data_IF_714048817785
#
_entry.id   IF_714048817785
#
_cell.length_a   1.000
_cell.length_b   1.000
_cell.length_c   1.000
_cell.angle_alpha   90.00
_cell.angle_beta   90.00
_cell.angle_gamma   90.00
#
_symmetry.space_group_name_H-M   'P 1'
#
loop_
_entity.id
_entity.type
_entity.pdbx_description
1 polymer ?
#
# COMPACT_ATOMS: atom_id res chain seq x y z
N UNK A 1 2.39 -8.10 10.97
CA UNK A 1 3.97 -7.66 10.33
C UNK A 1 3.91 -7.36 9.14
N UNK A 2 3.45 -6.71 8.32
CA UNK A 2 3.34 -6.70 6.48
C UNK A 2 3.64 -7.65 5.93
N UNK A 3 4.77 -7.53 5.19
CA UNK A 3 5.15 -8.56 3.63
C UNK A 3 5.94 -9.15 4.41
N UNK A 4 6.20 -9.69 5.59
CA UNK A 4 7.03 -11.05 6.50
C UNK A 4 6.05 -11.61 7.18
N UNK A 5 6.29 -13.21 7.36
CA UNK A 5 5.88 -13.96 8.91
C UNK A 5 4.50 -14.84 8.31
N UNK A 6 4.27 -14.67 6.93
CA UNK A 6 3.43 -15.47 5.96
C UNK A 6 4.06 -16.88 5.27
N UNK A 7 4.26 -17.94 5.56
CA UNK A 7 4.83 -19.44 5.04
C UNK A 7 4.20 -19.24 3.65
N UNK A 8 5.41 -19.15 2.89
CA UNK A 8 5.00 -19.63 1.68
C UNK A 8 4.55 -18.35 1.23
N UNK A 9 4.67 -17.40 1.54
CA UNK A 9 3.77 -16.31 1.02
C UNK A 9 2.46 -16.49 1.17
N UNK A 10 1.78 -17.50 1.65
CA UNK A 10 0.50 -17.37 1.78
C UNK A 10 -0.53 -16.93 2.56
N UNK A 11 -1.13 -16.44 2.47
CA UNK A 11 -2.50 -15.13 3.27
C UNK A 11 -3.80 -16.61 3.78
N UNK A 12 -3.75 -16.68 5.12
CA UNK A 12 -4.69 -18.14 5.16
C UNK A 12 -6.37 -17.60 4.85
N UNK A 13 -6.34 -17.44 3.56
CA UNK A 13 -7.75 -16.52 2.92
C UNK A 13 -8.89 -17.63 2.78
N UNK A 14 -8.24 -18.85 2.76
CA UNK A 14 -8.68 -20.21 2.66
C UNK A 14 -9.22 -20.66 3.51
N UNK A 15 -8.40 -20.64 4.78
CA UNK A 15 -9.08 -21.27 6.15
C UNK A 15 -10.24 -20.91 6.63
N UNK A 16 -11.08 -21.64 6.94
CA UNK A 16 -12.14 -21.78 7.64
C UNK A 16 -12.78 -20.91 8.95
N UNK A 17 -11.33 -20.73 9.47
CA UNK A 17 -11.32 -19.58 10.93
C UNK A 17 -11.38 -18.33 10.14
N UNK A 18 -10.75 -17.80 8.90
CA UNK A 18 -10.10 -16.89 8.77
C UNK A 18 -11.17 -15.85 8.97
N UNK A 19 -12.86 -16.13 8.73
CA UNK A 19 -13.80 -15.26 8.61
C UNK A 19 -14.35 -14.60 9.71
N UNK A 20 -14.08 -15.66 10.91
CA UNK A 20 -13.94 -15.72 12.74
C UNK A 20 -12.93 -14.69 13.10
N UNK A 21 -12.27 -14.94 12.71
CA UNK A 21 -10.97 -14.40 12.95
C UNK A 21 -10.80 -12.59 12.60
N UNK A 22 -11.17 -12.31 11.33
CA UNK A 22 -11.45 -11.18 10.45
C UNK A 22 -12.42 -10.45 11.35
N UNK A 23 -13.94 -10.96 12.02
CA UNK A 23 -15.22 -10.26 12.69
C UNK A 23 -14.25 -9.91 13.68
N UNK A 24 -13.40 -10.75 14.25
CA UNK A 24 -13.09 -10.76 15.73
C UNK A 24 -11.89 -9.13 15.65
N UNK A 25 -11.15 -9.14 14.91
CA UNK A 25 -10.69 -8.35 14.69
C UNK A 25 -10.99 -7.19 14.28
N UNK A 26 -12.01 -7.09 13.24
CA UNK A 26 -12.94 -6.00 12.84
C UNK A 26 -13.39 -5.24 14.45
N UNK A 27 -13.84 -6.02 15.07
CA UNK A 27 -14.96 -5.10 16.24
C UNK A 27 -13.80 -3.91 17.27
N UNK A 28 -11.92 -5.12 17.40
CA UNK A 28 -11.34 -4.33 17.72
C UNK A 28 -11.20 -3.28 17.41
N UNK A 29 -11.01 -3.23 15.97
CA UNK A 29 -10.61 -2.42 14.95
C UNK A 29 -11.88 -0.99 15.19
N UNK A 30 -12.45 -1.36 14.81
CA UNK A 30 -14.16 -0.06 15.53
C UNK A 30 -14.25 0.26 16.28
N UNK A 31 -13.40 0.66 17.69
CA UNK A 31 -13.61 0.55 18.82
C UNK A 31 -13.86 1.84 18.97
N UNK A 32 -13.49 3.11 18.35
CA UNK A 32 -13.14 4.16 18.91
C UNK A 32 -14.06 4.74 17.59
N UNK A 33 -14.94 4.10 16.72
CA UNK A 33 -16.32 4.56 15.44
C UNK A 33 -16.87 5.64 15.96
N UNK A 34 -17.04 6.26 17.17
CA UNK A 34 -17.59 7.33 17.07
C UNK A 34 -16.93 8.64 17.64
N UNK A 35 -15.56 8.55 17.30
CA UNK A 35 -14.73 9.76 16.89
C UNK A 35 -14.91 9.80 15.30
N UNK A 36 -15.36 11.22 15.46
CA UNK A 36 -15.91 11.67 14.14
C UNK A 36 -14.45 12.70 13.23
N UNK A 37 -13.50 12.35 14.14
CA UNK A 37 -12.01 12.85 13.20
C UNK A 37 -11.13 11.19 12.76
N UNK A 38 -11.75 10.34 12.60
CA UNK A 38 -11.63 9.42 12.05
C UNK A 38 -12.32 9.40 10.28
N UNK A 39 -11.22 9.10 9.52
CA UNK A 39 -11.83 8.93 8.06
C UNK A 39 -11.52 7.33 8.05
N UNK A 40 -11.17 6.60 8.11
CA UNK A 40 -10.99 5.05 7.65
C UNK A 40 -10.21 4.49 8.15
N UNK A 41 -10.56 3.20 8.02
CA UNK A 41 -9.58 1.79 8.57
C UNK A 41 -8.85 1.26 7.66
N UNK A 42 -7.55 0.94 8.11
CA UNK A 42 -6.66 0.26 6.93
C UNK A 42 -6.79 -1.48 8.13
N UNK A 43 -6.70 -2.41 7.14
CA UNK A 43 -6.83 -3.71 7.60
C UNK A 43 -5.18 -4.18 8.01
N UNK A 44 -4.32 -3.84 6.69
CA UNK A 44 -3.03 -4.59 6.91
C UNK A 44 -2.29 -3.53 6.38
N UNK A 45 -1.07 -3.99 6.20
CA UNK A 45 0.18 -3.78 5.41
C UNK A 45 1.12 -4.44 4.96
N UNK A 46 0.83 -3.95 3.40
CA UNK A 46 2.00 -4.69 2.22
C UNK A 46 1.81 -6.78 2.39
N UNK A 47 0.43 -6.84 2.14
CA UNK A 47 0.46 -8.27 2.29
C UNK A 47 0.82 -8.79 0.84
N UNK A 48 1.44 -10.36 1.05
CA UNK A 48 2.33 -10.68 0.02
C UNK A 48 1.55 -11.57 -0.76
N UNK A 49 0.53 -10.45 -1.88
CA UNK A 49 -0.32 -10.65 -2.54
C UNK A 49 0.57 -10.89 -4.15
N UNK A 50 0.79 -11.64 -4.65
CA UNK A 50 1.66 -11.65 -5.95
C UNK A 50 1.47 -13.07 -6.50
N UNK A 51 2.40 -12.83 -7.97
CA UNK A 51 2.58 -14.55 -8.79
C UNK A 51 2.66 -15.70 -7.67
N UNK A 52 3.66 -15.67 -6.70
CA UNK A 52 4.00 -16.79 -6.23
C UNK A 52 3.05 -17.22 -4.84
N UNK A 53 1.99 -16.83 -4.77
CA UNK A 53 0.65 -17.82 -4.11
C UNK A 53 -0.02 -18.97 -4.35
N UNK A 54 0.15 -18.89 -5.70
CA UNK A 54 -0.45 -20.06 -6.09
C UNK A 54 0.41 -21.05 -6.00
N UNK A 55 2.10 -21.30 -6.54
CA UNK A 55 2.72 -22.06 -5.85
C UNK A 55 3.16 -22.48 -4.73
N UNK A 56 3.08 -21.12 -3.42
CA UNK A 56 3.48 -21.49 -2.25
C UNK A 56 2.14 -22.12 -1.57
N UNK A 57 0.81 -22.06 -2.03
CA UNK A 57 -0.39 -22.72 -1.44
C UNK A 57 0.40 -24.18 -2.04
N UNK A 58 0.49 -24.59 -3.33
CA UNK A 58 0.60 -25.56 -4.08
C UNK A 58 1.52 -26.80 -3.23
N UNK A 59 2.20 -25.85 -2.71
CA UNK A 59 3.80 -26.32 -1.76
C UNK A 59 3.37 -26.52 -0.52
N UNK A 60 2.48 -26.29 0.56
CA UNK A 60 2.06 -26.47 2.08
C UNK A 60 2.22 -28.17 2.30
N UNK A 61 2.65 -28.18 2.88
CA UNK A 61 2.92 -29.77 3.26
C UNK A 61 1.83 -30.79 3.75
N UNK A 62 1.51 -29.75 4.44
CA UNK A 62 0.04 -31.02 4.61
C UNK A 62 -1.08 -31.06 3.46
N UNK A 63 -1.32 -31.80 2.41
CA UNK A 63 -2.00 -32.53 1.42
C UNK A 63 -3.72 -31.85 1.75
N UNK A 64 -4.32 -31.71 3.09
CA UNK A 64 -5.62 -31.31 3.39
C UNK A 64 -5.47 -30.01 3.80
N UNK A 65 -4.43 -29.20 4.01
CA UNK A 65 -4.89 -27.48 4.02
C UNK A 65 -5.63 -27.19 3.08
N UNK A 66 -6.92 -25.95 3.61
CA UNK A 66 -7.53 -25.89 3.09
C UNK A 66 -6.85 -25.19 2.05
N UNK A 67 -6.03 -23.89 1.94
CA UNK A 67 -5.21 -23.07 0.81
C UNK A 67 -4.90 -23.89 -0.38
N UNK A 68 -4.13 -24.93 0.14
CA UNK A 68 -3.62 -26.04 -0.86
C UNK A 68 -4.91 -27.08 -1.67
N UNK A 69 -6.13 -27.23 -0.74
CA UNK A 69 -7.04 -27.88 -1.42
C UNK A 69 -7.82 -26.97 -2.42
N UNK A 70 -7.98 -25.51 -2.05
CA UNK A 70 -8.47 -24.63 -2.91
C UNK A 70 -7.73 -24.44 -4.07
N UNK A 71 -6.47 -24.26 -3.93
CA UNK A 71 -4.91 -24.25 -5.44
C UNK A 71 -5.53 -24.99 -6.62
N UNK A 72 -5.21 -26.40 -5.23
CA UNK A 72 -5.21 -27.35 -6.47
C UNK A 72 -6.74 -28.05 -6.98
N UNK A 73 -7.98 -27.45 -6.32
CA UNK A 73 -9.26 -27.48 -7.54
C UNK A 73 -9.35 -26.31 -8.51
N UNK A 74 -8.60 -25.09 -8.41
CA UNK A 74 -8.81 -23.91 -8.73
C UNK A 74 -8.24 -24.26 -10.10
N UNK A 75 -7.12 -25.01 -10.42
CA UNK A 75 -6.34 -25.57 -11.28
C UNK A 75 -6.96 -26.69 -12.08
N UNK A 76 -7.62 -27.31 -11.48
CA UNK A 76 -8.63 -28.44 -12.09
C UNK A 76 -9.56 -27.94 -12.57
N UNK A 77 -10.40 -26.94 -12.16
CA UNK A 77 -11.50 -26.06 -12.71
C UNK A 77 -10.64 -25.07 -13.98
N UNK A 78 -10.03 -25.21 -13.99
CA UNK A 78 -9.01 -24.34 -14.98
C UNK A 78 -8.62 -25.14 -16.40
N UNK A 79 -8.63 -26.83 -16.20
CA UNK A 79 -8.01 -27.29 -16.96
C UNK A 79 -7.04 -27.35 -16.82
N UNK A 80 -6.15 -27.03 -16.38
CA UNK A 80 -4.48 -26.68 -16.15
C UNK A 80 -4.09 -27.77 -15.32
N UNK A 81 -2.71 -28.09 -15.89
CA UNK A 81 -1.46 -29.37 -15.25
C UNK A 81 -0.52 -28.11 -14.49
N UNK A 82 0.16 -28.49 -13.78
CA UNK A 82 1.32 -28.08 -12.79
C UNK A 82 2.48 -27.79 -14.20
N UNK A 83 2.75 -28.55 -15.27
CA UNK A 83 3.52 -27.76 -15.82
C UNK A 83 2.86 -26.75 -16.98
N UNK A 84 1.63 -26.77 -16.67
CA UNK A 84 0.80 -25.42 -17.70
C UNK A 84 0.81 -24.08 -17.33
N UNK A 85 1.40 -24.15 -15.97
CA UNK A 85 0.95 -22.82 -15.38
C UNK A 85 1.50 -21.64 -15.97
N UNK A 86 0.95 -20.52 -16.34
CA UNK A 86 2.04 -19.26 -17.24
C UNK A 86 2.32 -18.70 -15.92
N UNK A 87 2.87 -17.42 -16.52
CA UNK A 87 2.28 -16.10 -15.70
C UNK A 87 0.80 -15.56 -15.19
N UNK A 88 0.40 -15.30 -16.52
CA UNK A 88 -1.05 -15.12 -16.36
C UNK A 88 -1.73 -15.57 -15.70
N UNK A 89 -1.56 -17.09 -15.42
CA UNK A 89 -2.50 -17.80 -13.79
C UNK A 89 -2.06 -17.73 -12.89
N UNK A 90 -0.75 -17.47 -12.43
CA UNK A 90 -0.03 -16.60 -11.33
C UNK A 90 -1.04 -15.46 -11.24
N UNK A 91 -1.13 -14.49 -11.59
CA UNK A 91 -1.47 -13.31 -11.66
C UNK A 91 -3.24 -13.40 -11.39
N UNK A 92 -3.57 -14.18 -11.96
CA UNK A 92 -5.05 -14.88 -11.98
C UNK A 92 -5.57 -15.29 -10.39
N UNK A 93 -4.71 -16.23 -10.26
CA UNK A 93 -4.73 -17.12 -8.82
C UNK A 93 -4.60 -15.95 -7.92
N UNK A 94 -3.44 -14.52 -7.82
CA UNK A 94 -3.35 -13.89 -6.59
C UNK A 94 -4.78 -12.88 -7.04
N UNK A 95 -5.13 -12.40 -7.72
CA UNK A 95 -6.31 -11.83 -8.18
C UNK A 95 -7.21 -12.37 -6.81
N UNK A 96 -7.70 -13.86 -7.22
CA UNK A 96 -8.82 -15.01 -6.77
C UNK A 96 -8.08 -14.43 -5.06
N UNK A 97 -6.84 -14.66 -4.66
CA UNK A 97 -6.26 -14.62 -3.09
C UNK A 97 -6.89 -13.04 -2.35
N UNK A 98 -6.44 -11.95 -3.39
CA UNK A 98 -7.11 -10.93 -3.02
C UNK A 98 -8.49 -10.28 -2.84
N UNK A 99 -9.51 -10.65 -3.60
CA UNK A 99 -10.73 -10.90 -3.73
C UNK A 99 -11.20 -11.57 -2.81
N UNK A 100 -10.75 -12.39 -2.16
CA UNK A 100 -11.37 -13.35 -0.78
C UNK A 100 -10.68 -12.39 0.07
N UNK A 101 -9.74 -12.10 0.57
CA UNK A 101 -9.38 -11.54 0.99
C UNK A 101 -10.03 -9.81 1.77
N UNK A 102 -10.32 -9.20 0.54
CA UNK A 102 -10.74 -7.75 0.10
C UNK A 102 -12.49 -8.39 1.11
N UNK A 103 -12.89 -9.18 0.06
CA UNK A 103 -14.36 -9.29 0.56
C UNK A 103 -14.37 -10.03 2.05
N UNK A 104 -13.94 -10.65 2.54
CA UNK A 104 -14.19 -11.30 4.09
C UNK A 104 -13.58 -9.80 5.03
N UNK A 105 -12.53 -9.29 4.56
CA UNK A 105 -12.30 -7.88 5.50
C UNK A 105 -13.41 -7.01 5.48
N UNK A 106 -13.79 -6.33 4.19
CA UNK A 106 -14.55 -5.54 4.36
C UNK A 106 -16.12 -5.58 5.11
N UNK A 107 -16.86 -6.85 4.70
CA UNK A 107 -17.46 -7.52 5.16
C UNK A 107 -17.59 -7.31 6.72
N UNK A 108 -16.58 -7.62 7.60
CA UNK A 108 -16.24 -7.92 9.38
C UNK A 108 -16.66 -6.46 9.47
N UNK A 109 -15.37 -5.60 8.66
CA UNK A 109 -15.53 -4.13 9.20
C UNK A 109 -16.72 -3.45 9.04
N UNK A 110 -17.10 -3.40 8.09
CA UNK A 110 -19.06 -2.80 7.31
C UNK A 110 -19.81 -3.29 8.40
N UNK A 111 -19.96 -4.82 9.08
CA UNK A 111 -20.65 -5.51 9.65
C UNK A 111 -20.87 -4.12 11.06
N UNK A 112 -19.68 -3.94 11.79
CA UNK A 112 -19.92 -3.15 13.14
C UNK A 112 -19.43 -1.35 12.51
N UNK A 113 -19.05 -0.96 11.68
CA UNK A 113 -18.79 0.22 11.49
C UNK A 113 -19.64 0.44 9.69
N UNK A 114 -20.52 0.88 9.34
CA UNK A 114 -20.88 1.31 8.10
C UNK A 114 -20.12 2.88 7.42
N UNK A 115 -19.94 3.32 8.00
CA UNK A 115 -20.16 4.73 8.20
C UNK A 115 -18.77 5.33 7.88
N UNK A 116 -17.74 4.76 8.13
CA UNK A 116 -16.64 4.96 7.80
C UNK A 116 -15.53 4.34 6.75
N UNK A 117 -14.43 4.78 5.77
CA UNK A 117 -14.39 4.43 4.95
C UNK A 117 -13.15 2.95 6.01
N UNK A 118 -13.52 1.97 3.81
CA UNK A 118 -12.16 0.83 4.08
C UNK A 118 -11.46 1.30 3.51
N UNK A 119 -9.88 1.27 3.73
CA UNK A 119 -9.13 1.67 3.20
C UNK A 119 -8.15 0.73 2.80
N UNK A 120 -8.21 -0.65 2.82
CA UNK A 120 -7.97 -1.25 2.90
C UNK A 120 -6.54 -2.55 3.01
N UNK A 121 -5.82 -3.03 2.28
CA UNK A 121 -4.05 -2.92 2.90
C UNK A 121 -3.76 -2.41 1.86
N UNK A 122 -2.68 -1.95 2.19
CA UNK A 122 -1.21 -1.32 1.67
C UNK A 122 -0.65 -1.98 0.78
N UNK A 123 -1.01 -1.84 -0.78
CA UNK A 123 -0.53 -2.30 -1.88
C UNK A 123 0.98 -1.60 -2.34
N UNK A 124 1.74 -2.79 -1.83
CA UNK A 124 3.35 -2.18 -2.38
C UNK A 124 4.26 -3.30 -2.99
N UNK A 125 5.16 -3.03 -3.56
CA UNK A 125 6.12 -3.74 -4.69
C UNK A 125 5.04 -4.44 -6.11
N UNK A 126 5.44 -5.51 -6.25
CA UNK A 126 4.94 -6.18 -7.20
C UNK A 126 3.30 -5.75 -7.20
N UNK A 127 2.34 -6.40 -6.32
CA UNK A 127 1.08 -6.27 -6.23
C UNK A 127 0.11 -5.05 -6.64
N UNK A 128 1.13 -4.03 -6.65
CA UNK A 128 0.54 -2.69 -6.99
C UNK A 128 0.29 -2.93 -8.45
N UNK A 129 1.14 -3.33 -9.44
CA UNK A 129 1.15 -3.42 -10.56
C UNK A 129 0.52 -4.53 -11.40
N UNK A 130 -0.44 -5.49 -10.91
CA UNK A 130 -1.21 -6.47 -11.18
C UNK A 130 -2.78 -5.99 -11.12
N UNK A 131 -3.02 -6.24 -12.16
CA UNK A 131 -4.41 -5.88 -12.66
C UNK A 131 -5.89 -6.73 -11.83
N UNK A 132 -5.89 -7.78 -11.42
CA UNK A 132 -6.43 -8.81 -10.97
C UNK A 132 -6.54 -8.36 -9.23
N UNK A 133 -5.22 -7.89 -8.84
CA UNK A 133 -5.65 -7.30 -7.15
C UNK A 133 -5.73 -6.18 -6.88
N UNK A 134 -5.40 -5.31 -8.37
CA UNK A 134 -6.38 -3.65 -7.87
C UNK A 134 -7.59 -4.22 -7.90
N UNK A 135 -7.79 -4.40 -9.20
CA UNK A 135 -9.44 -4.75 -9.31
C UNK A 135 -10.31 -5.36 -8.01
N UNK A 136 -9.57 -6.37 -7.62
CA UNK A 136 -10.26 -7.15 -6.00
C UNK A 136 -10.32 -5.64 -4.83
N UNK A 137 -9.22 -5.05 -4.74
CA UNK A 137 -9.42 -3.82 -3.63
C UNK A 137 -9.88 -3.07 -4.47
N UNK A 138 -10.69 -2.82 -5.45
CA UNK A 138 -11.43 -1.55 -6.54
C UNK A 138 -13.00 -2.01 -5.87
N UNK A 139 -13.48 -3.21 -5.81
CA UNK A 139 -14.26 -3.78 -5.41
C UNK A 139 -15.16 -3.65 -4.11
N UNK A 140 -13.96 -3.57 -2.72
CA UNK A 140 -14.33 -4.12 -1.54
C UNK A 140 -13.92 -2.92 -1.01
N UNK A 141 -12.66 -2.00 -1.17
CA UNK A 141 -12.29 -0.45 -0.44
C UNK A 141 -12.79 0.76 -1.35
N UNK A 142 -13.20 1.50 0.14
CA UNK A 142 -13.82 2.58 -0.77
C UNK A 142 -12.27 3.78 -1.46
N UNK A 143 -11.81 3.51 -1.37
CA UNK A 143 -9.91 3.80 -1.64
C UNK A 143 -9.20 3.36 -1.70
N UNK A 144 -8.22 3.06 -2.84
CA UNK A 144 -6.79 2.03 -2.79
C UNK A 144 -5.84 2.21 -2.45
N UNK A 145 -5.36 1.95 -1.42
CA UNK A 145 -4.24 2.36 -0.24
C UNK A 145 -2.86 2.12 -1.09
N UNK A 146 -1.73 2.93 -1.35
CA UNK A 146 -0.26 2.16 -2.30
C UNK A 146 0.54 2.90 -1.21
N UNK A 147 1.51 1.91 -1.11
CA UNK A 147 2.89 2.94 -0.79
C UNK A 147 4.25 2.67 -1.79
N UNK A 148 3.97 3.43 -2.50
CA UNK A 148 5.05 3.98 -3.68
C UNK A 148 6.42 4.50 -3.41
N UNK A 149 7.14 3.57 -3.58
CA UNK A 149 8.86 3.62 -3.74
C UNK A 149 9.12 3.34 -5.31
N UNK A 150 10.20 3.42 -5.28
CA UNK A 150 11.24 3.29 -6.64
C UNK A 150 10.85 3.91 -7.86
N UNK A 151 10.36 5.32 -7.32
CA UNK A 151 9.32 6.52 -8.69
C UNK A 151 9.77 8.29 -7.88
N UNK A 152 10.70 8.15 -8.71
CA UNK A 152 11.37 9.79 -8.88
C UNK A 152 10.14 11.26 -8.98
N UNK A 153 9.31 10.41 -9.90
CA UNK A 153 8.36 10.68 -10.31
C UNK A 153 7.42 10.23 -10.75
N UNK A 154 6.18 9.93 -9.93
CA UNK A 154 5.35 9.29 -10.23
C UNK A 154 4.89 8.81 -11.67
N UNK A 155 4.88 7.60 -12.15
CA UNK A 155 4.26 7.16 -13.47
C UNK A 155 2.76 7.66 -13.63
N UNK A 156 1.87 8.69 -14.27
CA UNK A 156 1.18 8.97 -15.00
C UNK A 156 0.46 7.42 -15.50
N UNK A 157 0.86 6.71 -15.99
CA UNK A 157 0.27 5.63 -16.67
C UNK A 157 -0.21 4.56 -16.07
N UNK A 158 0.82 4.45 -14.34
CA UNK A 158 0.69 3.47 -13.73
C UNK A 158 -0.44 4.30 -13.03
N UNK A 159 -0.17 5.28 -12.66
CA UNK A 159 -1.57 6.12 -11.67
C UNK A 159 -3.14 6.26 -12.53
N UNK A 160 -3.05 6.14 -13.66
CA UNK A 160 -4.26 5.95 -14.60
C UNK A 160 -4.79 4.44 -14.60
N UNK A 161 -3.64 3.79 -14.97
CA UNK A 161 -4.19 2.28 -14.59
C UNK A 161 -4.73 1.88 -13.17
N UNK A 162 -4.47 2.52 -12.02
CA UNK A 162 -5.08 2.29 -10.79
C UNK A 162 -6.58 2.99 -10.87
N UNK A 163 -6.60 3.96 -11.25
CA UNK A 163 -8.01 4.47 -11.30
C UNK A 163 -8.66 3.58 -12.44
N UNK A 164 -8.55 3.19 -13.68
CA UNK A 164 -8.96 2.32 -14.81
C UNK A 164 -9.48 0.36 -14.04
N UNK A 165 -8.08 0.37 -13.13
CA UNK A 165 -8.79 -1.22 -13.00
C UNK A 165 -9.45 -0.52 -11.43
N UNK A 166 -9.22 -0.12 -10.28
CA UNK A 166 -9.91 -0.21 -9.14
C UNK A 166 -11.15 0.67 -9.61
N UNK A 167 -11.79 1.20 -10.49
CA UNK A 167 -12.47 2.38 -11.07
C UNK A 167 -12.97 3.01 -9.22
N UNK A 168 -11.73 3.39 -8.24
CA UNK A 168 -12.02 4.11 -6.94
C UNK A 168 -10.47 5.22 -7.16
N UNK A 169 -10.78 6.32 -6.64
CA UNK A 169 -10.05 7.10 -6.17
C UNK A 169 -8.84 6.25 -5.22
N UNK A 170 -7.45 6.63 -5.06
CA UNK A 170 -6.43 6.17 -4.26
C UNK A 170 -5.39 7.13 -3.37
N UNK A 171 -4.55 6.98 -2.52
CA UNK A 171 -4.03 7.61 -1.61
C UNK A 171 -3.02 7.07 -1.52
N UNK A 172 -1.75 7.72 -1.72
CA UNK A 172 -0.21 7.05 -1.31
C UNK A 172 -0.34 7.24 0.15
N UNK A 173 0.26 6.06 1.08
CA UNK A 173 0.42 5.78 2.05
C UNK A 173 1.94 6.02 2.66
N UNK A 174 2.80 5.95 1.48
CA UNK A 174 4.03 5.79 2.16
C UNK A 174 4.69 6.38 0.94
N UNK A 175 5.41 7.17 1.20
CA UNK A 175 6.94 7.38 0.13
C UNK A 175 7.91 8.54 0.81
N UNK A 176 9.32 8.71 0.71
CA UNK A 176 10.39 9.72 1.17
C UNK A 176 11.48 9.83 0.21
N UNK A 177 12.37 10.75 0.46
CA UNK A 177 13.73 10.52 0.27
C UNK A 177 14.46 11.40 1.62
N UNK A 178 16.01 10.81 1.22
CA UNK A 178 16.83 10.54 2.19
C UNK A 178 17.83 11.86 1.77
N UNK A 179 18.03 12.65 2.41
CA UNK A 179 19.56 13.42 2.65
C UNK A 179 20.93 13.11 2.93
N UNK A 180 21.61 13.51 2.33
CA UNK A 180 23.08 12.97 2.75
C UNK A 180 23.24 14.07 3.70
N UNK A 181 22.73 15.13 4.13
CA UNK A 181 23.45 15.94 5.14
C UNK A 181 22.32 15.39 6.20
N UNK A 182 22.36 14.43 6.33
CA UNK A 182 21.02 14.63 7.76
C UNK A 182 22.45 13.49 8.98
N UNK A 183 23.17 13.19 8.43
CA UNK A 183 24.59 12.43 9.42
C UNK A 183 24.31 10.98 9.54
N UNK A 184 23.39 10.48 9.03
CA UNK A 184 23.02 9.04 8.79
C UNK A 184 23.76 8.40 7.50
N UNK A 185 23.87 7.57 7.29
CA UNK A 185 24.59 6.39 6.65
C UNK A 185 23.82 6.63 5.25
N UNK A 186 22.65 6.24 5.60
CA UNK A 186 21.77 5.89 4.34
C UNK A 186 21.48 4.87 3.49
N UNK A 187 22.32 3.73 3.80
CA UNK A 187 22.77 2.58 3.38
C UNK A 187 21.22 1.73 3.30
N UNK A 188 20.24 1.83 3.59
CA UNK A 188 18.90 1.42 3.76
C UNK A 188 17.95 2.41 3.50
N UNK A 189 16.82 1.00 2.68
CA UNK A 189 15.62 2.15 2.68
C UNK A 189 15.14 2.09 1.48
N UNK A 190 13.98 2.35 0.75
CA UNK A 190 13.25 2.20 -0.38
C UNK A 190 13.39 3.89 -1.23
N UNK A 191 13.60 4.94 -0.17
CA UNK A 191 13.68 6.44 -0.26
C UNK A 191 14.50 6.47 -1.31
N UNK A 192 14.75 7.21 -2.25
CA UNK A 192 15.97 8.00 -3.11
C UNK A 192 16.37 8.66 -2.07
N UNK A 193 17.89 8.54 -2.49
CA UNK A 193 18.97 9.69 -1.72
C UNK A 193 19.32 10.57 -2.98
N UNK A 194 19.13 12.35 -1.84
CA UNK A 194 19.89 13.34 -2.29
C UNK A 194 20.13 14.18 -1.62
N UNK A 195 21.38 15.16 -2.12
CA UNK A 195 22.44 15.30 -1.38
C UNK A 195 22.22 16.71 -0.01
N UNK A 196 21.29 17.19 0.12
CA UNK A 196 20.07 17.97 1.05
C UNK A 196 19.31 17.80 1.67
N UNK A 197 18.99 18.64 2.99
CA UNK A 197 16.91 18.30 3.37
C UNK A 197 16.41 19.86 2.07
N UNK A 198 17.27 20.46 1.81
CA UNK A 198 16.32 21.46 0.70
C UNK A 198 16.15 20.67 -0.49
N UNK A 199 17.05 19.99 -0.74
CA UNK A 199 16.17 19.03 -1.96
C UNK A 199 15.36 17.38 -1.76
N UNK A 200 15.59 17.69 -0.29
CA UNK A 200 14.26 16.45 0.25
C UNK A 200 12.76 17.34 -0.14
N UNK A 201 13.04 18.64 0.16
CA UNK A 201 11.83 19.60 0.39
C UNK A 201 11.25 19.29 -1.70
N UNK A 202 12.17 19.87 -2.32
CA UNK A 202 11.73 19.39 -3.89
C UNK A 202 11.58 18.50 -4.28
N UNK A 203 11.77 17.36 -4.03
CA UNK A 203 11.50 16.17 -4.13
C UNK A 203 10.02 15.35 -3.75
N UNK A 204 9.60 16.15 -2.43
CA UNK A 204 8.28 15.94 -1.92
C UNK A 204 7.63 16.98 -2.68
N UNK A 205 8.37 18.20 -2.82
CA UNK A 205 6.75 19.00 -4.16
C UNK A 205 6.89 18.42 -5.71
N UNK A 206 7.53 17.96 -6.01
CA UNK A 206 8.23 17.42 -7.32
C UNK A 206 6.87 16.02 -7.21
N UNK A 207 6.81 15.13 -6.59
CA UNK A 207 6.39 13.61 -6.37
C UNK A 207 4.78 14.22 -5.77
N UNK A 208 4.36 15.28 -5.19
CA UNK A 208 3.05 15.30 -4.70
C UNK A 208 2.13 15.98 -6.32
N UNK A 209 2.92 17.22 -7.10
CA UNK A 209 2.57 17.63 -7.99
C UNK A 209 2.17 16.78 -9.12
N UNK A 210 2.68 15.45 -8.76
CA UNK A 210 2.63 14.26 -10.17
C UNK A 210 1.56 13.87 -9.64
N UNK A 211 1.01 13.44 -8.15
CA UNK A 211 -0.04 12.90 -7.67
C UNK A 211 -1.34 13.26 -7.67
N UNK A 212 -1.41 14.57 -7.77
CA UNK A 212 -2.40 15.78 -8.03
C UNK A 212 -2.79 16.17 -9.55
N UNK A 213 -1.80 16.18 -10.24
CA UNK A 213 -1.95 16.07 -11.61
C UNK A 213 -2.67 14.90 -12.17
N UNK A 214 -2.76 13.24 -11.57
CA UNK A 214 -3.80 12.28 -11.32
C UNK A 214 -5.04 12.01 -11.74
N UNK A 215 -5.36 13.80 -11.00
CA UNK A 215 -7.04 13.65 -11.40
C UNK A 215 -7.78 12.29 -10.11
N UNK A 216 -7.10 11.38 -9.67
CA UNK A 216 -7.60 10.43 -9.03
C UNK A 216 -7.02 10.24 -7.56
N UNK A 217 -5.53 10.63 -7.19
CA UNK A 217 -4.96 10.85 -5.69
C UNK A 217 -5.95 11.80 -4.74
N UNK A 218 -6.27 10.96 -3.90
CA UNK A 218 -7.30 12.01 -2.86
C UNK A 218 -6.17 12.25 -1.81
N UNK A 219 -5.04 12.00 -1.79
CA UNK A 219 -4.31 12.29 -0.36
C UNK A 219 -2.88 11.48 -0.52
N UNK A 220 -2.30 11.86 0.59
CA UNK A 220 -0.65 11.02 0.52
C UNK A 220 -0.20 11.02 2.02
N UNK A 221 0.63 10.35 2.32
CA UNK A 221 1.56 10.39 3.52
C UNK A 221 2.82 10.05 3.71
N UNK A 222 3.55 11.20 4.23
CA UNK A 222 5.27 10.82 4.13
C UNK A 222 5.40 9.49 5.29
N UNK A 223 6.32 9.02 4.77
CA UNK A 223 6.94 7.90 5.77
C UNK A 223 8.25 8.02 5.80
N UNK A 224 8.57 9.01 7.39
CA UNK A 224 7.43 8.91 8.05
C UNK A 224 8.26 10.25 9.48
N UNK A 225 7.42 10.46 10.07
CA UNK A 225 7.47 11.06 11.33
C UNK A 225 9.23 12.27 11.85
N UNK A 226 9.95 10.45 12.50
CA UNK A 226 11.23 10.74 13.03
C UNK A 226 12.06 9.45 12.15
N UNK A 227 13.03 9.76 12.12
CA UNK A 227 14.47 9.16 11.52
C UNK A 227 14.59 7.90 12.42
N UNK A 228 14.58 6.58 11.43
CA UNK A 228 15.00 5.22 12.22
C UNK A 228 16.52 6.03 13.09
N UNK A 229 16.70 5.34 14.46
CA UNK A 229 17.58 5.30 15.24
C UNK A 229 18.34 3.81 15.01
N UNK A 230 19.71 4.14 14.23
CA UNK A 230 20.50 2.44 13.77
C UNK A 230 20.85 1.70 15.06
N UNK A 231 20.83 2.49 16.21
CA UNK A 231 21.21 2.14 17.55
C UNK A 231 19.74 1.33 18.65
N UNK A 232 18.57 1.76 18.33
CA UNK A 232 17.58 1.41 18.80
C UNK A 232 17.11 -0.02 18.76
N UNK A 233 17.00 -1.09 19.75
CA UNK A 233 16.50 -2.43 19.79
C UNK A 233 15.62 -2.60 18.45
N UNK A 234 15.62 -3.33 17.95
CA UNK A 234 14.49 -3.51 16.91
C UNK A 234 14.03 -2.74 16.08
N UNK A 235 14.86 -1.54 15.86
CA UNK A 235 14.85 -1.15 14.51
C UNK A 235 14.56 -2.11 12.98
N UNK A 236 13.38 -1.50 12.39
CA UNK A 236 13.46 -2.28 11.15
C UNK A 236 14.91 -2.33 10.08
N UNK A 237 15.60 -3.59 9.94
CA UNK A 237 16.20 -3.69 9.58
C UNK A 237 16.25 -3.41 7.84
N UNK A 238 15.27 -3.60 7.21
CA UNK A 238 15.28 -3.13 5.79
C UNK A 238 15.56 -1.24 5.59
N UNK A 239 15.06 -0.38 6.82
CA UNK A 239 15.35 1.02 6.67
C UNK A 239 16.55 1.21 8.00
N UNK A 240 17.19 0.70 8.22
CA UNK A 240 18.09 1.23 9.65
C UNK A 240 18.56 2.21 9.92
N UNK A 241 18.46 2.53 9.27
CA UNK A 241 20.07 4.02 8.86
C UNK A 241 19.21 5.25 8.32
N UNK A 242 18.21 5.26 7.66
CA UNK A 242 17.41 5.78 6.69
C UNK A 242 17.22 7.26 7.24
N UNK A 243 17.92 8.42 6.76
CA UNK A 243 16.68 9.64 7.59
C UNK A 243 15.18 9.60 6.67
N UNK A 244 14.50 9.42 7.39
CA UNK A 244 13.28 9.62 6.28
C UNK A 244 12.16 10.44 7.12
N UNK A 245 12.56 10.84 8.33
CA UNK A 245 11.92 12.01 9.27
C UNK A 245 11.44 13.43 8.70
N UNK A 246 10.71 13.67 9.26
CA UNK A 246 10.48 15.08 9.47
C UNK A 246 11.27 15.89 10.66
N UNK A 247 11.88 15.02 11.73
CA UNK A 247 12.47 14.99 12.62
C UNK A 247 13.61 14.43 12.64
N UNK A 248 14.72 14.67 13.46
CA UNK A 248 15.82 13.51 13.41
C UNK A 248 15.80 12.62 15.21
N UNK A 249 16.69 12.06 14.91
CA UNK A 249 16.19 11.44 16.33
C UNK A 249 16.57 12.12 17.90
N UNK A 250 17.16 13.34 17.84
CA UNK A 250 17.03 14.63 18.47
C UNK A 250 16.03 15.71 19.52
N UNK A 251 14.94 14.97 17.93
CA UNK A 251 13.62 16.23 17.80
C UNK A 251 13.37 17.16 17.31
N UNK A 252 15.02 17.47 16.31
CA UNK A 252 15.00 18.67 16.13
C UNK A 252 14.69 18.69 14.36
N UNK A 253 13.90 19.32 14.43
CA UNK A 253 12.93 19.73 12.69
C UNK A 253 13.59 20.04 11.63
N UNK A 254 13.94 18.99 10.34
CA UNK A 254 14.03 19.61 9.23
C UNK A 254 13.75 20.28 8.61
N UNK A 255 13.98 21.33 8.78
CA UNK A 255 13.53 22.94 8.42
C UNK A 255 12.80 22.89 6.82
N UNK A 256 13.85 22.92 6.28
CA UNK A 256 13.56 22.92 4.56
C UNK A 256 12.83 22.12 4.16
N UNK A 257 12.53 20.97 4.58
CA UNK A 257 12.12 19.76 4.31
C UNK A 257 10.50 20.38 4.72
N UNK A 258 10.59 20.59 6.09
CA UNK A 258 9.20 21.11 6.59
C UNK A 258 8.61 22.31 6.36
N UNK A 259 9.25 23.39 5.39
CA UNK A 259 8.50 24.10 4.95
C UNK A 259 8.25 24.49 3.31
N UNK A 260 9.13 23.49 2.59
CA UNK A 260 8.07 23.04 1.23
C UNK A 260 7.09 21.77 1.59
N UNK A 261 6.98 21.35 2.38
CA UNK A 261 5.96 20.08 2.38
C UNK A 261 4.65 21.40 3.19
N UNK A 262 4.71 22.23 4.21
CA UNK A 262 4.05 23.50 4.27
C UNK A 262 3.29 23.83 3.12
N UNK A 263 3.94 24.69 2.45
CA UNK A 263 3.76 25.64 1.29
C UNK A 263 3.04 24.67 0.70
N UNK A 264 3.26 23.49 -0.41
CA UNK A 264 2.63 22.85 -0.68
C UNK A 264 1.16 22.74 -0.22
N UNK A 265 1.33 21.81 0.78
CA UNK A 265 -0.17 21.50 1.42
C UNK A 265 -1.18 22.18 1.41
N UNK A 266 -1.10 23.48 1.83
CA UNK A 266 -1.60 24.67 2.30
C UNK A 266 -2.63 25.43 0.93
N UNK A 267 -2.03 24.77 -0.22
CA UNK A 267 -2.36 25.12 -1.27
C UNK A 267 -3.14 24.04 -2.13
N UNK A 268 -2.62 23.03 -1.70
CA UNK A 268 -3.24 21.21 -2.34
C UNK A 268 -4.40 21.42 -3.24
N UNK A 269 -5.35 22.23 -2.59
CA UNK A 269 -7.16 22.03 -3.49
C UNK A 269 -6.74 23.05 -4.72
N UNK A 270 -5.64 24.44 -3.96
CA UNK A 270 -6.12 25.39 -5.37
C UNK A 270 -4.81 24.49 -6.46
N UNK A 271 -4.03 23.92 -6.18
CA UNK A 271 -3.44 23.24 -7.25
C UNK A 271 -4.31 21.69 -8.22
N UNK A 272 -5.18 21.17 -7.26
CA UNK A 272 -6.01 20.23 -7.92
C UNK A 272 -6.99 21.03 -9.02
N UNK A 273 -7.41 22.09 -8.44
CA UNK A 273 -8.14 22.83 -9.04
C UNK A 273 -7.67 23.23 -10.35
N UNK A 274 -6.49 23.67 -10.34
CA UNK A 274 -5.47 23.94 -11.42
C UNK A 274 -5.35 22.81 -12.76
N UNK A 275 -4.91 21.97 -11.81
CA UNK A 275 -4.94 20.42 -13.40
C UNK A 275 -6.14 20.04 -13.77
N UNK A 276 -7.19 20.15 -12.57
CA UNK A 276 -8.37 19.42 -13.35
C UNK A 276 -8.85 21.22 -14.44
N UNK A 277 -8.94 22.32 -14.36
CA UNK A 277 -9.31 22.85 -15.40
C UNK A 277 -7.87 22.97 -16.75
N UNK A 278 -6.95 22.22 -16.86
CA UNK A 278 -6.06 22.03 -17.68
C UNK A 278 -6.53 20.58 -18.42
N UNK A 279 -6.97 19.99 -17.67
CA UNK A 279 -7.51 18.32 -17.71
C UNK A 279 -8.74 18.57 -18.84
N UNK A 280 -9.85 19.36 -18.27
CA UNK A 280 -10.80 20.14 -19.37
C UNK A 280 -10.71 21.30 -20.50
N UNK A 281 -9.80 21.47 -20.50
CA UNK A 281 -8.87 22.50 -21.50
C UNK A 281 -8.11 21.61 -23.01
N UNK A 282 -8.17 20.87 -22.51
CA UNK A 282 -7.08 19.78 -23.48
C UNK A 282 -8.06 18.69 -23.99
N UNK A 283 -9.35 18.63 -23.81
CA UNK A 283 -10.67 17.36 -24.45
C UNK A 283 -10.90 18.35 -25.17
#
# INVERSE_FOLDING_TARGET
PGNTGYPNQCIFVFDPEFETYCDEMAQKLVANKMDKNIIGYFSDNELPFGPKNLEGYLTLQNPGDPGRVYAESWLKKQGITLQQITDEHREEFAGVVAERYYKVVSEAIRKYDPNHLYLGSRLHGKPKFIRQIVEAAGRYCDVVAINYYGAWTPSEKTMKHWGEWAQKPFIITEFYTKGMDSGLANTTGAGFTVQTQQERGYAYQHFVLGLLESGNCVGWHWFRYQDNDPTAKGADPSNLDSNKGLIDNEYNLYKPLADAMKELNINAYRLADWFDQQSNTNQ
#
